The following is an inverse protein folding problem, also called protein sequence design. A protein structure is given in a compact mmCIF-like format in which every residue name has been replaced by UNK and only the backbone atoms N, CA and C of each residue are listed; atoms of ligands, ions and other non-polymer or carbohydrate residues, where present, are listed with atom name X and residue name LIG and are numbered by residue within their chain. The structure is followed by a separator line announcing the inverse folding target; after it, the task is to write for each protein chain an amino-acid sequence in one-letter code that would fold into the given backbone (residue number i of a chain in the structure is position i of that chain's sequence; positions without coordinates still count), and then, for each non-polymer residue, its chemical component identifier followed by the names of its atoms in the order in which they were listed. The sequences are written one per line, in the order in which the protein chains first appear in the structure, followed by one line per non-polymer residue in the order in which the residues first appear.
data_IF_490837087915
#
_entry.id   IF_490837087915
#
_cell.length_a   1.000
_cell.length_b   1.000
_cell.length_c   1.000
_cell.angle_alpha   90.00
_cell.angle_beta   90.00
_cell.angle_gamma   90.00
#
_symmetry.space_group_name_H-M   'P 1'
#
loop_
_entity.id
_entity.type
_entity.pdbx_description
1 polymer ?
#
# COMPACT_ATOMS: atom_id res chain seq x y z
N UNK A 1 15.90 23.19 15.30
CA UNK A 1 16.01 24.44 14.58
C UNK A 1 15.66 23.48 12.83
N UNK A 2 15.80 22.12 12.10
CA UNK A 2 15.04 21.67 10.98
C UNK A 2 13.57 21.47 11.01
N UNK A 3 12.87 21.11 12.16
CA UNK A 3 11.41 21.11 12.30
C UNK A 3 10.55 22.43 11.87
N UNK A 4 11.21 23.83 12.41
CA UNK A 4 10.79 24.94 12.24
C UNK A 4 11.15 25.33 10.34
N UNK A 5 12.32 25.20 10.05
CA UNK A 5 12.30 25.30 9.00
C UNK A 5 11.59 24.14 7.78
N UNK A 6 11.08 23.04 8.40
CA UNK A 6 10.15 22.24 6.97
C UNK A 6 8.87 23.13 7.38
N UNK A 7 8.10 23.56 8.36
CA UNK A 7 6.84 24.27 8.74
C UNK A 7 6.72 25.65 7.84
N UNK A 8 8.03 25.90 7.43
CA UNK A 8 8.13 27.57 7.07
C UNK A 8 8.33 27.54 5.67
N UNK A 9 9.29 26.27 5.05
CA UNK A 9 9.12 25.80 3.33
C UNK A 9 7.98 24.93 2.62
N UNK A 10 7.10 24.39 3.85
CA UNK A 10 5.84 23.70 2.60
C UNK A 10 4.90 24.46 3.09
N UNK A 11 3.96 24.82 1.90
CA UNK A 11 2.73 25.75 2.23
C UNK A 11 1.86 24.68 2.95
N UNK A 12 1.26 25.76 3.62
CA UNK A 12 0.21 25.48 4.83
C UNK A 12 -1.16 25.27 4.32
N UNK A 13 -1.21 25.95 3.33
CA UNK A 13 -2.57 26.12 2.26
C UNK A 13 -2.97 24.51 1.92
N UNK A 14 -3.90 23.84 1.36
CA UNK A 14 -4.23 22.75 1.01
C UNK A 14 -4.11 23.28 -0.61
N UNK A 15 -3.35 21.83 -1.19
CA UNK A 15 -3.16 21.53 -2.64
C UNK A 15 -3.74 20.68 -3.02
N UNK A 16 -4.01 20.48 -4.82
CA UNK A 16 -5.31 20.28 -5.69
C UNK A 16 -4.49 18.93 -6.09
N UNK A 17 -5.10 18.28 -6.06
CA UNK A 17 -4.59 16.88 -6.66
C UNK A 17 -5.84 16.58 -7.62
N UNK A 18 -5.30 17.25 -9.23
CA UNK A 18 -6.31 16.69 -10.60
C UNK A 18 -6.04 15.31 -11.02
N UNK A 19 -7.04 14.35 -11.17
CA UNK A 19 -7.02 12.99 -12.18
C UNK A 19 -7.86 12.94 -13.28
N UNK A 20 -6.78 12.74 -14.20
CA UNK A 20 -7.29 12.44 -15.59
C UNK A 20 -8.21 13.56 -16.21
N UNK A 21 -7.54 15.09 -16.03
CA UNK A 21 -8.15 16.62 -15.61
C UNK A 21 -9.86 16.17 -15.77
N UNK A 22 -10.56 15.33 -14.69
CA UNK A 22 -11.56 15.38 -14.34
C UNK A 22 -11.84 16.15 -13.00
N UNK A 23 -12.87 17.00 -12.97
CA UNK A 23 -13.22 17.52 -11.90
C UNK A 23 -13.89 16.99 -10.71
N UNK A 24 -14.85 16.36 -11.35
CA UNK A 24 -15.54 15.25 -10.22
C UNK A 24 -14.12 14.33 -9.28
N UNK A 25 -12.84 14.06 -10.21
CA UNK A 25 -12.33 12.92 -9.14
C UNK A 25 -10.92 13.67 -8.67
N UNK A 26 -11.04 14.85 -8.95
CA UNK A 26 -10.48 15.93 -8.41
C UNK A 26 -10.35 16.37 -6.75
N UNK A 27 -9.53 16.91 -6.11
CA UNK A 27 -9.94 16.40 -4.68
C UNK A 27 -8.46 17.82 -4.39
N UNK A 28 -9.09 18.57 -2.49
CA UNK A 28 -8.05 18.95 -1.94
C UNK A 28 -7.38 18.18 -0.68
N UNK A 29 -5.79 18.21 -0.47
CA UNK A 29 -5.44 17.47 0.51
C UNK A 29 -4.04 18.82 1.54
N UNK A 30 -3.76 18.21 2.63
CA UNK A 30 -2.81 19.03 3.02
C UNK A 30 -1.66 18.26 2.62
N UNK A 31 -0.26 19.50 1.85
CA UNK A 31 1.09 18.79 1.42
C UNK A 31 1.57 17.88 2.84
N UNK A 32 2.72 17.15 2.23
CA UNK A 32 3.50 16.41 2.91
C UNK A 32 3.64 14.73 2.96
N UNK A 33 2.74 14.19 2.67
CA UNK A 33 2.63 12.43 2.28
C UNK A 33 2.97 12.37 0.52
N UNK A 34 3.13 11.01 0.72
CA UNK A 34 3.32 10.48 -0.27
C UNK A 34 2.44 10.72 -1.79
N UNK A 35 2.07 11.04 -2.87
CA UNK A 35 1.32 10.51 -3.77
C UNK A 35 0.31 9.50 -3.32
N UNK A 36 1.16 8.34 -3.15
CA UNK A 36 0.45 7.14 -2.94
C UNK A 36 -0.46 7.51 -1.57
N UNK A 37 0.34 7.75 -0.30
CA UNK A 37 -0.88 8.02 0.86
C UNK A 37 -1.85 8.71 0.38
N UNK A 38 -1.29 9.76 -0.05
CA UNK A 38 -2.94 10.48 -0.61
C UNK A 38 -3.87 10.16 -0.97
N UNK A 39 -3.49 9.36 -1.96
CA UNK A 39 -4.68 8.70 -2.97
C UNK A 39 -5.47 7.83 -2.33
N UNK A 40 -4.88 7.07 -1.79
CA UNK A 40 -5.30 5.77 -0.68
C UNK A 40 -5.78 6.73 0.71
N UNK A 41 -6.04 7.56 0.80
CA UNK A 41 -7.00 8.31 2.00
C UNK A 41 -7.90 9.11 1.31
N UNK A 42 -7.71 8.96 0.10
CA UNK A 42 -9.10 9.28 -0.49
C UNK A 42 -9.95 7.88 -1.34
N UNK A 43 -9.27 6.92 -0.67
CA UNK A 43 -10.04 5.64 -1.21
C UNK A 43 -9.52 5.10 -2.99
N UNK A 44 -8.43 6.02 -3.80
CA UNK A 44 -8.19 5.95 -5.14
C UNK A 44 -6.84 4.81 -4.47
N UNK A 45 -6.81 3.12 -4.90
CA UNK A 45 -6.10 2.38 -4.40
C UNK A 45 -4.50 2.15 -5.67
N UNK A 46 -3.87 2.52 -5.82
CA UNK A 46 -2.84 2.11 -6.75
C UNK A 46 -1.56 0.90 -5.99
N UNK A 47 -1.82 -0.14 -7.24
CA UNK A 47 -1.55 -1.21 -6.88
C UNK A 47 -0.13 -1.02 -6.25
N UNK A 48 0.32 -1.77 -5.07
CA UNK A 48 1.88 -1.47 -4.32
C UNK A 48 2.22 -2.64 -3.36
N UNK A 49 2.48 -3.40 -4.44
CA UNK A 49 3.19 -4.70 -3.62
C UNK A 49 4.28 -4.64 -2.53
N UNK A 50 5.21 -3.58 -2.05
CA UNK A 50 5.95 -3.28 -0.90
C UNK A 50 5.64 -2.37 -0.33
N UNK A 51 4.21 -2.12 -0.34
CA UNK A 51 3.46 -1.05 0.55
C UNK A 51 4.05 0.30 0.96
N UNK A 52 4.52 0.86 -0.56
CA UNK A 52 5.64 2.12 -0.58
C UNK A 52 6.81 2.18 -0.21
N UNK A 53 7.27 1.16 -0.45
CA UNK A 53 8.77 1.20 0.33
C UNK A 53 9.86 1.64 -1.04
N UNK A 54 9.19 1.68 -2.22
CA UNK A 54 10.00 2.14 -3.43
C UNK A 54 10.69 0.92 -4.16
N UNK A 55 10.74 -0.68 -3.65
CA UNK A 55 11.27 -1.67 -4.48
C UNK A 55 10.82 -2.33 -5.05
N UNK A 56 9.29 -2.35 -5.50
CA UNK A 56 8.73 -2.97 -6.70
C UNK A 56 8.34 -2.31 -7.71
N UNK A 57 8.48 -1.71 -7.67
CA UNK A 57 8.15 -0.20 -9.30
C UNK A 57 6.41 -0.78 -9.87
N UNK A 58 5.91 -0.93 -8.78
CA UNK A 58 4.41 -1.77 -9.45
C UNK A 58 3.68 -0.10 -9.47
N UNK A 59 3.58 0.65 -8.48
CA UNK A 59 2.58 1.64 -8.02
C UNK A 59 3.09 3.10 -9.09
N UNK A 60 3.70 2.31 -10.36
CA UNK A 60 3.56 3.80 -11.55
C UNK A 60 2.41 4.77 -11.80
N UNK A 61 2.65 5.97 -11.87
CA UNK A 61 1.48 6.76 -12.70
C UNK A 61 2.34 7.48 -13.44
N UNK A 62 1.35 8.42 -14.57
CA UNK A 62 2.15 9.43 -14.74
C UNK A 62 1.58 10.76 -14.12
N UNK A 63 2.31 11.72 -14.17
CA UNK A 63 2.39 13.04 -13.18
C UNK A 63 3.18 13.99 -13.87
N UNK A 64 2.12 14.40 -14.93
CA UNK A 64 2.13 15.66 -16.03
C UNK A 64 2.72 16.68 -15.44
N UNK A 65 1.98 17.17 -14.02
CA UNK A 65 2.44 18.29 -12.79
C UNK A 65 2.56 18.37 -11.78
N UNK A 66 3.72 19.14 -10.91
CA UNK A 66 3.83 19.03 -9.62
C UNK A 66 4.65 17.69 -8.73
N UNK A 67 5.13 16.68 -10.06
CA UNK A 67 5.97 15.76 -9.33
C UNK A 67 7.09 15.99 -9.07
N UNK A 68 7.69 17.09 -8.99
CA UNK A 68 9.29 17.05 -9.08
C UNK A 68 10.30 16.58 -10.13
N UNK A 69 11.38 16.58 -10.35
CA UNK A 69 12.36 15.56 -10.87
C UNK A 69 12.08 14.32 -10.63
N UNK A 70 12.58 13.14 -11.27
CA UNK A 70 12.97 11.75 -10.76
C UNK A 70 13.45 11.54 -10.05
N UNK A 71 13.59 10.44 -9.01
CA UNK A 71 14.70 10.34 -8.04
C UNK A 71 15.40 9.23 -8.14
N UNK A 72 17.05 9.47 -7.59
CA UNK A 72 17.68 8.52 -7.77
C UNK A 72 17.03 7.28 -7.35
N UNK A 73 15.93 6.73 -6.36
CA UNK A 73 14.92 5.72 -5.68
C UNK A 73 14.19 5.19 -7.17
N UNK A 74 13.82 5.66 -7.93
CA UNK A 74 13.05 5.71 -8.86
C UNK A 74 13.69 5.07 -10.58
N UNK A 75 15.15 5.40 -10.46
CA UNK A 75 16.01 4.84 -11.75
C UNK A 75 15.39 3.44 -11.79
N UNK A 76 16.03 2.90 -11.24
CA UNK A 76 15.57 1.19 -11.05
C UNK A 76 14.75 0.48 -11.35
N UNK A 77 13.31 1.45 -11.52
CA UNK A 77 11.90 1.02 -11.78
C UNK A 77 11.64 2.05 -13.47
N UNK A 78 11.68 3.06 -13.24
CA UNK A 78 11.13 4.06 -14.62
C UNK A 78 12.37 4.12 -15.44
N UNK A 79 12.31 3.61 -16.56
CA UNK A 79 12.53 3.27 -17.99
C UNK A 79 13.05 4.86 -18.42
N UNK A 80 14.04 5.36 -19.40
CA UNK A 80 14.15 6.66 -19.89
C UNK A 80 12.93 7.47 -21.00
N UNK A 81 12.34 6.22 -21.67
CA UNK A 81 11.03 6.33 -21.87
C UNK A 81 9.98 6.71 -20.98
N UNK A 82 9.35 6.00 -20.27
CA UNK A 82 8.89 6.24 -19.39
C UNK A 82 9.23 7.44 -18.55
N UNK A 83 10.45 7.62 -18.30
CA UNK A 83 10.69 9.29 -17.52
C UNK A 83 10.26 10.59 -18.79
N UNK A 84 10.66 9.99 -19.78
CA UNK A 84 10.25 11.44 -20.72
C UNK A 84 8.30 11.25 -20.86
N UNK A 85 7.49 10.57 -20.68
CA UNK A 85 6.17 10.26 -20.33
C UNK A 85 5.35 10.56 -19.31
N UNK A 86 6.67 11.38 -18.25
CA UNK A 86 6.34 11.49 -16.91
C UNK A 86 5.80 10.36 -15.70
N UNK A 87 6.10 9.06 -16.75
CA UNK A 87 6.26 8.14 -15.20
C UNK A 87 6.55 8.36 -14.08
N UNK A 88 6.08 8.14 -13.02
CA UNK A 88 7.06 8.22 -11.56
C UNK A 88 6.29 6.98 -10.33
N UNK A 89 7.09 6.91 -9.77
CA UNK A 89 6.34 6.19 -8.56
C UNK A 89 5.63 6.83 -7.59
N UNK A 90 4.22 6.60 -7.42
CA UNK A 90 3.61 7.62 -7.08
C UNK A 90 3.81 7.54 -4.98
N UNK A 91 4.54 6.12 -4.79
CA UNK A 91 5.28 5.84 -3.28
C UNK A 91 6.70 6.52 -2.89
N UNK A 92 7.24 7.11 -4.33
CA UNK A 92 8.13 8.19 -4.09
C UNK A 92 7.70 9.60 -4.49
N UNK A 93 7.23 9.83 -4.86
CA UNK A 93 6.27 11.34 -5.26
C UNK A 93 5.90 11.80 -3.70
N UNK A 94 6.82 13.01 -3.44
CA UNK A 94 5.80 13.98 -2.33
C UNK A 94 4.73 14.81 -2.91
N UNK A 95 3.72 14.85 -2.32
CA UNK A 95 2.96 16.57 -2.78
C UNK A 95 3.33 17.55 -1.87
N UNK A 96 3.76 18.72 -2.53
CA UNK A 96 4.06 19.59 -2.14
C UNK A 96 3.32 20.74 -2.66
N UNK A 97 2.85 20.53 -3.90
CA UNK A 97 2.34 21.47 -4.49
C UNK A 97 1.03 20.90 -5.54
N UNK A 98 0.22 22.04 -6.02
CA UNK A 98 -0.88 21.18 -7.13
C UNK A 98 -0.45 19.89 -7.65
N UNK A 99 -1.02 19.00 -8.08
CA UNK A 99 -0.32 18.06 -9.12
C UNK A 99 -1.64 17.42 -9.87
N UNK A 100 -1.03 17.35 -10.89
CA UNK A 100 -1.88 16.70 -11.97
C UNK A 100 -1.47 15.70 -12.50
N UNK A 101 -2.16 14.15 -12.74
CA UNK A 101 -2.08 13.15 -12.70
C UNK A 101 -3.06 12.43 -13.69
N UNK A 102 -2.40 10.99 -14.16
CA UNK A 102 -3.50 10.26 -15.15
C UNK A 102 -3.08 8.73 -14.28
N UNK A 103 -4.47 8.53 -14.27
CA UNK A 103 -4.38 7.04 -13.89
C UNK A 103 -5.36 6.32 -14.89
N UNK A 104 -4.67 4.97 -14.59
CA UNK A 104 -5.85 3.92 -15.80
C UNK A 104 -7.05 3.65 -15.45
N UNK A 105 -7.99 3.59 -16.44
CA UNK A 105 -9.20 3.02 -15.15
C UNK A 105 -9.47 2.38 -14.65
N UNK A 106 -8.41 1.25 -14.32
CA UNK A 106 -8.46 -0.13 -13.60
C UNK A 106 -8.46 0.61 -12.13
N UNK A 107 -7.84 1.11 -11.60
CA UNK A 107 -7.16 1.91 -10.56
C UNK A 107 -8.37 2.38 -10.11
N UNK A 108 -9.07 3.06 -10.41
CA UNK A 108 -9.80 3.76 -10.46
C UNK A 108 -11.36 2.70 -9.42
N UNK A 109 -11.56 1.77 -10.30
CA UNK A 109 -12.09 0.49 -10.08
C UNK A 109 -11.68 -0.34 -8.76
N UNK A 110 -10.88 -0.40 -8.20
CA UNK A 110 -10.66 -0.78 -7.26
C UNK A 110 -11.26 -0.55 -6.00
N UNK A 111 -12.40 -2.15 -5.05
CA UNK A 111 -12.98 -1.82 -4.09
C UNK A 111 -11.74 -2.46 -2.93
N UNK A 112 -12.44 -1.61 -1.95
CA UNK A 112 -11.92 -1.86 -0.56
C UNK A 112 -12.85 -2.43 0.67
N UNK A 113 -12.76 -3.76 0.62
CA UNK A 113 -14.19 -4.31 2.08
C UNK A 113 -13.38 -4.29 3.28
N UNK A 114 -14.46 -4.57 4.03
CA UNK A 114 -13.72 -4.72 5.56
C UNK A 114 -14.45 -6.44 5.74
N UNK A 115 -13.27 -7.13 5.93
CA UNK A 115 -13.41 -8.78 5.92
C UNK A 115 -13.44 -8.80 7.11
N UNK A 116 -14.21 -10.67 7.35
CA UNK A 116 -14.39 -10.79 8.65
C UNK A 116 -13.34 -12.39 8.68
N UNK A 117 -12.11 -11.91 9.41
CA UNK A 117 -11.46 -13.51 9.91
C UNK A 117 -12.27 -14.39 9.56
N UNK A 118 -11.58 -15.65 9.49
CA UNK A 118 -12.97 -16.73 9.51
C UNK A 118 -11.65 -17.87 10.06
N UNK A 119 -10.42 -17.70 9.41
CA UNK A 119 -9.19 -18.84 10.46
C UNK A 119 -8.08 -18.20 9.83
N UNK A 120 -7.03 -17.97 11.05
CA UNK A 120 -5.62 -18.15 10.63
C UNK A 120 -5.07 -18.76 11.72
N UNK A 121 -3.93 -19.54 11.30
CA UNK A 121 -3.78 -21.24 11.51
C UNK A 121 -2.23 -21.19 11.25
N UNK A 122 -1.49 -21.82 11.95
CA UNK A 122 -0.06 -22.21 11.14
C UNK A 122 -0.32 -23.54 10.24
N UNK A 123 0.62 -23.51 9.05
CA UNK A 123 0.65 -24.34 8.39
C UNK A 123 1.94 -25.19 7.94
N UNK A 124 3.08 -23.95 8.76
CA UNK A 124 4.47 -24.66 8.56
C UNK A 124 4.99 -23.38 9.53
N UNK A 125 5.83 -23.76 9.89
CA UNK A 125 6.65 -23.27 11.08
C UNK A 125 6.59 -21.63 12.01
N UNK A 126 6.47 -20.60 10.15
CA UNK A 126 6.73 -19.44 10.18
C UNK A 126 5.63 -18.67 8.69
N UNK A 127 4.98 -19.93 8.82
CA UNK A 127 3.71 -19.79 7.96
C UNK A 127 2.50 -19.62 8.19
N UNK A 128 1.79 -18.61 8.34
CA UNK A 128 -0.06 -18.99 8.31
C UNK A 128 -0.80 -18.86 7.19
N UNK A 129 -1.62 -19.67 7.28
CA UNK A 129 -2.92 -19.65 6.52
C UNK A 129 -4.21 -18.58 7.17
N UNK A 130 -4.50 -17.85 6.13
CA UNK A 130 -5.32 -16.56 7.03
C UNK A 130 -6.49 -16.33 5.88
N UNK A 131 -7.46 -17.07 6.36
CA UNK A 131 -9.20 -17.06 5.93
C UNK A 131 -9.76 -15.82 5.62
N UNK A 132 -10.29 -15.02 4.76
CA UNK A 132 -10.88 -14.04 5.28
C UNK A 132 -12.64 -14.02 4.38
N UNK A 133 -13.48 -13.95 5.03
CA UNK A 133 -14.94 -13.78 4.23
C UNK A 133 -14.85 -12.57 3.64
N UNK A 134 -15.62 -12.24 2.61
CA UNK A 134 -16.09 -10.93 2.06
C UNK A 134 -17.39 -10.58 2.79
N UNK A 135 -17.90 -9.39 2.95
CA UNK A 135 -19.05 -8.94 2.97
C UNK A 135 -20.07 -9.72 2.64
N UNK A 136 -21.65 -10.15 2.87
CA UNK A 136 -22.72 -10.88 2.44
C UNK A 136 -22.97 -9.91 1.11
N UNK A 137 -22.60 -11.11 0.08
CA UNK A 137 -23.22 -10.38 -1.09
C UNK A 137 -22.21 -10.08 -2.16
N UNK A 138 -21.32 -9.64 -1.81
CA UNK A 138 -20.12 -9.24 -2.41
C UNK A 138 -19.24 -10.48 -2.90
N UNK A 139 -18.53 -10.44 -3.81
CA UNK A 139 -17.56 -11.35 -5.09
C UNK A 139 -16.49 -10.97 -5.38
N UNK A 140 -15.39 -11.33 -5.43
CA UNK A 140 -14.04 -10.92 -6.25
C UNK A 140 -14.07 -11.97 -7.39
N UNK A 141 -13.82 -10.91 -8.67
CA UNK A 141 -13.73 -11.61 -10.00
C UNK A 141 -11.69 -11.54 -9.55
N UNK A 142 -11.90 -12.68 -9.85
CA UNK A 142 -9.90 -12.36 -10.54
C UNK A 142 -9.83 -13.44 -10.99
N UNK A 143 -8.23 -13.28 -11.09
CA UNK A 143 -7.33 -14.17 -12.27
C UNK A 143 -6.43 -14.81 -11.67
N UNK A 144 -6.26 -16.05 -11.76
CA UNK A 144 -4.76 -16.77 -11.21
C UNK A 144 -3.50 -15.89 -11.67
N UNK A 145 -3.20 -15.83 -10.01
CA UNK A 145 -1.60 -14.98 -10.16
C UNK A 145 -2.27 -13.72 -9.52
N UNK A 146 -3.27 -13.51 -9.43
CA UNK A 146 -3.39 -12.42 -8.71
C UNK A 146 -2.96 -12.16 -7.36
N UNK A 147 -3.59 -10.65 -6.48
CA UNK A 147 -2.56 -10.46 -5.19
C UNK A 147 -4.16 -9.69 -4.83
N UNK A 148 -4.41 -9.98 -3.51
CA UNK A 148 -5.14 -8.90 -2.75
C UNK A 148 -3.67 -7.58 -1.89
N UNK A 149 -4.50 -6.69 -1.45
CA UNK A 149 -3.39 -5.42 -0.48
C UNK A 149 -4.10 -5.50 0.91
N UNK A 150 -4.01 -5.68 1.59
CA UNK A 150 -3.87 -5.81 3.14
C UNK A 150 -3.64 -4.25 3.42
N UNK A 151 -4.89 -3.46 4.06
CA UNK A 151 -4.62 -2.43 5.25
C UNK A 151 -4.32 -3.03 6.51
N UNK A 152 -2.94 -2.39 6.86
CA UNK A 152 -2.36 -2.88 8.62
C UNK A 152 -2.54 -1.75 9.01
N UNK A 153 -3.51 -1.26 9.94
CA UNK A 153 -3.49 -0.26 10.83
C UNK A 153 -2.19 -0.22 11.60
N UNK A 154 -2.07 0.91 12.54
CA UNK A 154 -1.23 0.50 13.52
C UNK A 154 -1.26 0.20 14.56
N UNK A 155 -0.01 -1.41 15.01
CA UNK A 155 0.17 -1.56 15.91
C UNK A 155 1.36 -2.05 16.70
N UNK A 156 1.37 -2.81 17.80
CA UNK A 156 2.26 -2.88 18.58
C UNK A 156 2.11 -4.31 19.07
N UNK A 157 2.59 -5.11 18.88
CA UNK A 157 2.64 -6.43 19.39
C UNK A 157 3.66 -7.64 19.76
N UNK A 158 3.79 -7.99 20.83
CA UNK A 158 5.13 -9.10 21.43
C UNK A 158 4.45 -10.54 20.76
N UNK A 159 5.54 -11.17 20.02
CA UNK A 159 5.53 -12.25 19.89
C UNK A 159 4.80 -13.51 20.82
N UNK A 160 4.76 -13.42 21.77
CA UNK A 160 4.49 -14.16 22.82
C UNK A 160 3.26 -13.87 23.03
N UNK A 161 2.40 -13.21 22.33
CA UNK A 161 0.56 -12.75 22.59
C UNK A 161 0.54 -14.13 21.19
N UNK A 162 1.06 -14.57 20.44
CA UNK A 162 0.63 -15.27 19.55
C UNK A 162 0.25 -16.70 19.46
N UNK A 163 -0.80 -17.15 19.35
CA UNK A 163 -1.53 -18.98 18.97
C UNK A 163 -0.46 -19.72 18.34
N UNK A 164 0.55 -20.20 18.39
CA UNK A 164 1.17 -21.03 17.69
C UNK A 164 0.64 -22.46 18.17
N UNK A 165 0.65 -23.16 16.92
CA UNK A 165 0.13 -24.64 17.32
C UNK A 165 1.40 -25.37 17.97
N UNK A 166 1.27 -26.53 18.64
CA UNK A 166 2.24 -27.25 19.70
C UNK A 166 3.16 -27.79 19.06
N UNK A 167 2.62 -28.50 17.37
CA UNK A 167 3.95 -28.97 17.06
C UNK A 167 4.80 -28.27 15.92
N UNK A 168 4.45 -26.69 16.14
CA UNK A 168 5.58 -25.63 15.73
C UNK A 168 6.42 -25.05 17.00
N UNK A 169 6.12 -24.77 18.34
CA UNK A 169 6.50 -24.63 19.30
C UNK A 169 7.76 -24.56 19.61
N UNK A 170 8.36 -25.84 19.34
CA UNK A 170 9.88 -26.27 19.21
C UNK A 170 10.54 -25.73 18.56
N UNK A 171 10.74 -24.66 17.30
CA UNK A 171 11.01 -24.28 16.57
C UNK A 171 11.24 -22.82 17.19
N UNK A 172 9.84 -21.98 17.53
CA UNK A 172 9.83 -20.58 18.00
C UNK A 172 11.01 -20.70 19.06
N UNK A 173 10.47 -22.02 20.22
CA UNK A 173 11.57 -21.95 21.16
C UNK A 173 13.48 -21.78 21.10
N UNK A 174 13.58 -22.70 19.95
CA UNK A 174 14.97 -22.34 19.01
C UNK A 174 15.11 -21.50 18.67
N UNK A 175 14.77 -21.54 17.72
CA UNK A 175 14.91 -19.37 16.92
C UNK A 175 14.26 -18.02 18.06
N UNK A 176 14.26 -18.16 19.56
CA UNK A 176 13.73 -17.28 20.46
C UNK A 176 12.71 -16.53 19.99
N UNK A 177 11.91 -17.08 18.84
CA UNK A 177 10.47 -15.82 18.48
C UNK A 177 10.12 -15.27 19.71
N UNK A 178 10.27 -15.85 20.47
CA UNK A 178 8.70 -15.30 21.76
C UNK A 178 8.98 -13.81 22.05
N UNK A 179 10.51 -14.05 22.34
CA UNK A 179 11.42 -12.71 22.46
C UNK A 179 10.65 -11.26 21.90
N UNK A 180 10.75 -11.47 20.78
CA UNK A 180 10.36 -10.49 19.36
C UNK A 180 9.25 -9.27 19.60
N UNK A 181 9.33 -8.45 18.94
CA UNK A 181 8.49 -7.67 19.07
C UNK A 181 8.38 -7.29 17.65
N UNK A 182 6.84 -6.90 17.47
CA UNK A 182 6.52 -6.41 15.74
C UNK A 182 5.94 -4.98 16.08
N UNK A 183 6.43 -3.85 15.33
CA UNK A 183 5.57 -3.01 15.14
C UNK A 183 5.71 -2.00 13.73
N UNK A 184 4.75 -1.20 13.56
CA UNK A 184 4.17 -0.74 12.28
C UNK A 184 4.27 1.00 12.58
N UNK A 185 4.48 1.79 11.03
CA UNK A 185 4.38 3.27 11.44
C UNK A 185 2.97 3.56 11.68
N UNK A 186 2.83 4.73 12.65
CA UNK A 186 1.55 4.80 12.87
C UNK A 186 0.94 5.51 12.28
N UNK A 187 1.08 5.72 10.69
CA UNK A 187 0.09 5.49 9.52
C UNK A 187 -0.55 4.34 9.08
N UNK A 188 0.22 3.24 9.23
CA UNK A 188 -0.13 2.06 8.99
C UNK A 188 0.80 1.29 8.09
N UNK A 189 0.70 0.98 7.10
CA UNK A 189 1.28 -0.14 5.92
C UNK A 189 0.14 -0.91 5.08
N UNK A 190 0.45 -1.19 3.88
CA UNK A 190 0.13 -2.12 3.45
C UNK A 190 0.87 -3.16 3.27
N UNK A 191 0.46 -4.53 2.85
CA UNK A 191 1.28 -5.63 2.39
C UNK A 191 0.31 -6.60 1.61
N UNK A 192 1.18 -6.73 0.24
CA UNK A 192 0.38 -7.42 -0.98
C UNK A 192 0.49 -8.77 -0.44
N UNK A 193 -0.86 -9.78 -0.93
CA UNK A 193 -0.53 -11.18 -0.54
C UNK A 193 -1.01 -12.17 -1.74
N UNK A 194 -0.47 -12.88 -2.26
CA UNK A 194 -0.80 -14.02 -3.58
C UNK A 194 -2.04 -14.12 -2.98
N UNK A 195 -3.28 -14.57 -4.24
CA UNK A 195 -4.31 -15.62 -3.67
C UNK A 195 -3.93 -17.05 -3.77
N UNK A 196 -4.08 -17.97 -2.81
CA UNK A 196 -3.44 -19.16 -3.15
C UNK A 196 -4.72 -20.10 -3.67
N UNK A 197 -5.95 -19.46 -3.66
CA UNK A 197 -6.93 -20.62 -4.25
C UNK A 197 -7.59 -19.95 -5.36
N UNK A 198 -8.05 -20.78 -6.31
CA UNK A 198 -7.97 -21.42 -7.73
C UNK A 198 -9.42 -20.85 -7.83
N UNK A 199 -9.66 -19.54 -9.26
CA UNK A 199 -10.94 -19.12 -9.28
C UNK A 199 -12.26 -19.87 -9.96
N UNK A 200 -12.04 -21.23 -9.68
CA UNK A 200 -13.10 -22.11 -9.78
C UNK A 200 -13.60 -22.82 -8.53
N UNK A 201 -12.79 -22.40 -7.23
CA UNK A 201 -13.26 -22.62 -6.31
C UNK A 201 -14.03 -21.95 -5.51
N UNK A 202 -14.73 -20.52 -5.83
CA UNK A 202 -15.59 -19.55 -5.59
C UNK A 202 -14.68 -18.96 -4.17
N UNK A 203 -15.16 -18.07 -3.83
CA UNK A 203 -14.90 -16.97 -2.86
C UNK A 203 -15.46 -17.46 -1.49
#
# INVERSE_FOLDING_TARGET
VLFVAEKKLISQDDVEISINEDPDKSFKIKPGGTLLSSLSNQNIFIPSACGGGGTCGVCKCQVSAGGGDLLPTETGHISRSEAKENWRLSCQVKVRENMKIDLPPEVLDVKKWECTVKSNRSVATFIKELIVELPKGENINFKSGGYIQIDIPHYKCSYSEFDIEDEYRGDWDKFKMWDLVAENTEEGVFRAYSMDNHPAEGN
#
